data_IF_155228475893
#
_entry.id   IF_155228475893
#
_cell.length_a   1.000
_cell.length_b   1.000
_cell.length_c   1.000
_cell.angle_alpha   90.00
_cell.angle_beta   90.00
_cell.angle_gamma   90.00
#
_symmetry.space_group_name_H-M   'P 1'
#
loop_
_entity.id
_entity.type
_entity.pdbx_description
1 polymer ?
#
# COMPACT_ATOMS: atom_id res chain seq x y z
N UNK A 1 13.90 -5.91 8.52
CA UNK A 1 12.67 -7.23 8.90
C UNK A 1 11.42 -6.59 8.78
N UNK A 2 10.21 -6.95 8.72
CA UNK A 2 9.62 -6.04 9.11
C UNK A 2 8.01 -6.74 9.00
N UNK A 3 6.95 -6.06 8.84
CA UNK A 3 5.55 -6.30 8.51
C UNK A 3 4.69 -5.36 7.83
N UNK A 4 3.64 -5.96 7.10
CA UNK A 4 2.74 -5.24 6.48
C UNK A 4 1.26 -4.92 6.74
N UNK A 5 0.73 -4.27 7.41
CA UNK A 5 -0.71 -4.23 7.59
C UNK A 5 -1.39 -3.33 6.58
N UNK A 6 -2.18 -3.76 6.76
CA UNK A 6 -3.95 -3.15 5.60
C UNK A 6 -4.89 -2.55 6.38
N UNK A 7 -5.42 -1.74 5.30
CA UNK A 7 -6.06 -0.83 5.96
C UNK A 7 -8.00 -1.03 5.51
N UNK A 8 -8.22 -2.28 6.01
CA UNK A 8 -9.50 -3.23 5.52
C UNK A 8 -10.26 -3.31 7.03
N UNK A 9 -11.43 -3.35 6.89
CA UNK A 9 -12.04 -3.88 8.24
C UNK A 9 -12.17 -5.39 8.44
N UNK A 10 -11.70 -5.61 9.47
CA UNK A 10 -11.80 -7.20 9.94
C UNK A 10 -13.28 -7.67 10.56
N UNK A 11 -13.33 -9.01 9.93
CA UNK A 11 -12.44 -9.78 9.34
C UNK A 11 -12.05 -9.40 7.77
N UNK A 12 -10.74 -9.93 7.07
CA UNK A 12 -10.45 -9.58 6.27
C UNK A 12 -11.22 -9.86 5.22
N UNK A 13 -11.67 -9.13 4.35
CA UNK A 13 -12.53 -9.07 2.78
C UNK A 13 -11.64 -9.12 1.57
N UNK A 14 -11.90 -10.06 0.66
CA UNK A 14 -10.88 -10.70 -0.58
C UNK A 14 -10.86 -8.86 -0.92
N UNK A 15 -10.03 -8.23 -1.72
CA UNK A 15 -9.78 -7.57 -3.15
C UNK A 15 -10.69 -7.53 -3.95
N UNK A 16 -10.80 -8.60 -4.04
CA UNK A 16 -11.84 -9.22 -5.06
C UNK A 16 -13.64 -9.18 -5.76
N UNK A 17 -14.29 -8.80 -4.21
CA UNK A 17 -15.70 -8.64 -4.61
C UNK A 17 -16.08 -7.47 -5.45
N UNK A 18 -16.91 -7.96 -6.29
CA UNK A 18 -17.01 -6.92 -7.46
C UNK A 18 -18.68 -6.56 -7.10
N UNK A 19 -18.75 -5.25 -6.45
CA UNK A 19 -19.68 -4.11 -6.28
C UNK A 19 -20.47 -3.50 -5.44
N UNK A 20 -20.17 -2.31 -5.52
CA UNK A 20 -19.51 -1.07 -4.06
C UNK A 20 -18.26 -1.15 -3.69
N UNK A 21 -18.29 0.24 -3.33
CA UNK A 21 -16.77 0.76 -2.57
C UNK A 21 -16.72 0.48 -1.00
N UNK A 22 -16.03 -0.96 -1.44
CA UNK A 22 -15.81 -1.89 0.05
C UNK A 22 -15.33 -0.23 1.25
N UNK A 23 -16.24 -0.71 2.24
CA UNK A 23 -15.51 -0.23 3.60
C UNK A 23 -14.32 -0.48 4.13
N UNK A 24 -13.58 0.52 4.30
CA UNK A 24 -12.40 0.45 4.74
C UNK A 24 -12.42 1.03 5.88
N UNK A 25 -11.74 0.62 7.02
CA UNK A 25 -11.50 1.19 8.14
C UNK A 25 -10.74 2.39 8.15
N UNK A 26 -11.91 2.87 9.52
CA UNK A 26 -11.99 4.85 9.79
C UNK A 26 -9.88 4.88 9.62
N UNK A 27 -9.69 5.53 8.96
CA UNK A 27 -8.24 6.16 8.91
C UNK A 27 -7.78 6.76 10.36
N UNK A 28 -8.09 7.18 11.25
CA UNK A 28 -7.84 7.53 12.70
C UNK A 28 -7.61 6.33 13.13
N UNK A 29 -8.33 4.81 13.32
CA UNK A 29 -8.61 3.64 13.83
C UNK A 29 -6.69 3.12 13.66
N UNK A 30 -6.89 3.03 12.00
CA UNK A 30 -5.74 2.56 11.39
C UNK A 30 -4.63 2.86 11.77
N UNK A 31 -4.53 4.43 11.58
CA UNK A 31 -3.27 5.44 11.95
C UNK A 31 -2.67 4.99 14.07
N UNK A 32 -4.09 4.76 14.50
CA UNK A 32 -3.61 4.36 15.38
C UNK A 32 -3.15 3.00 15.71
N UNK A 33 -3.47 2.15 15.28
CA UNK A 33 -2.63 0.65 14.54
C UNK A 33 -1.29 0.85 14.59
N UNK A 34 -0.79 2.21 13.56
CA UNK A 34 0.46 2.03 12.97
C UNK A 34 1.01 2.63 14.10
N UNK A 35 0.56 3.93 15.16
CA UNK A 35 1.23 4.61 16.29
C UNK A 35 1.74 3.36 17.20
N UNK A 36 0.83 2.32 17.93
CA UNK A 36 0.97 0.96 18.61
C UNK A 36 2.18 0.23 18.07
N UNK A 37 1.75 -0.18 17.12
CA UNK A 37 2.84 -1.01 16.50
C UNK A 37 4.29 -0.46 16.15
N UNK A 38 4.55 0.81 16.02
CA UNK A 38 5.42 1.37 16.20
C UNK A 38 6.46 1.94 17.77
N UNK A 39 5.21 1.97 18.63
CA UNK A 39 5.60 2.05 19.86
C UNK A 39 6.04 1.07 20.86
N UNK A 40 5.34 -0.13 20.05
CA UNK A 40 5.83 -1.75 20.52
C UNK A 40 6.73 -2.19 20.31
N UNK A 41 7.50 -1.45 19.44
CA UNK A 41 9.41 -1.91 18.50
C UNK A 41 10.21 -1.92 19.56
N UNK A 42 10.78 -3.21 19.52
CA UNK A 42 12.11 -2.90 20.65
C UNK A 42 13.40 -3.01 19.61
N UNK A 43 13.13 -3.15 18.39
CA UNK A 43 14.26 -2.99 17.22
C UNK A 43 13.70 -1.91 16.56
N UNK A 44 14.93 -0.74 16.29
CA UNK A 44 14.77 0.58 15.44
C UNK A 44 14.77 0.05 13.84
N UNK A 45 15.37 -0.83 13.83
CA UNK A 45 15.68 -1.41 12.66
C UNK A 45 14.57 -2.28 12.00
N UNK A 46 13.11 -2.43 12.60
CA UNK A 46 11.90 -2.95 12.78
C UNK A 46 11.36 -2.11 11.60
N UNK A 47 10.49 -2.69 10.57
CA UNK A 47 9.53 -1.73 9.69
C UNK A 47 8.39 -2.19 10.03
N UNK A 48 7.79 -1.30 9.56
CA UNK A 48 5.94 -1.04 9.77
C UNK A 48 5.56 -0.66 8.21
N UNK A 49 5.09 -1.16 7.66
CA UNK A 49 4.61 -0.85 6.50
C UNK A 49 3.32 -1.03 6.26
N UNK A 50 2.63 0.17 5.85
CA UNK A 50 1.19 0.65 6.02
C UNK A 50 0.63 0.38 4.51
N UNK A 51 0.12 -0.61 4.06
CA UNK A 51 -0.77 -1.03 2.79
C UNK A 51 -1.97 -0.17 2.69
N UNK A 52 -2.20 0.79 1.81
CA UNK A 52 -3.61 1.28 1.60
C UNK A 52 -3.93 0.50 0.48
N UNK A 53 -5.47 -0.02 0.93
CA UNK A 53 -6.17 -0.47 -0.11
C UNK A 53 -7.25 0.63 -0.88
N UNK A 54 -7.53 1.60 -0.46
CA UNK A 54 -8.49 2.69 -1.33
C UNK A 54 -8.49 2.73 -2.82
N UNK A 55 -7.85 2.29 -3.54
CA UNK A 55 -7.60 1.99 -4.90
C UNK A 55 -8.31 0.72 -5.29
N UNK A 56 -7.99 -0.23 -4.25
CA UNK A 56 -8.57 -1.47 -4.75
C UNK A 56 -10.19 -1.27 -4.19
N UNK A 57 -10.82 -0.86 -2.95
CA UNK A 57 -11.70 -0.82 -2.30
C UNK A 57 -12.16 0.79 -3.69
N UNK A 58 -12.03 0.89 -4.49
CA UNK A 58 -12.41 1.66 -5.37
C UNK A 58 -13.25 3.42 -5.03
N UNK A 59 -12.02 3.74 -4.26
CA UNK A 59 -12.48 5.08 -3.31
C UNK A 59 -11.23 6.45 -3.86
N UNK A 60 -10.26 5.96 -4.62
CA UNK A 60 -10.02 6.91 -6.49
C UNK A 60 -8.55 6.98 -5.46
N UNK A 61 -7.87 7.82 -5.88
CA UNK A 61 -6.59 8.58 -5.96
C UNK A 61 -6.72 9.81 -4.56
N UNK A 62 -7.40 10.28 -4.69
CA UNK A 62 -7.24 11.69 -3.46
C UNK A 62 -7.79 10.54 -2.38
N UNK A 63 -8.23 9.73 -1.86
CA UNK A 63 -8.64 9.39 -0.61
C UNK A 63 -7.45 8.30 -0.41
N UNK A 64 -6.73 7.48 -1.69
CA UNK A 64 -5.55 6.98 -1.11
C UNK A 64 -4.05 8.00 -1.10
N UNK A 65 -4.23 9.12 -1.17
CA UNK A 65 -3.16 9.58 -0.53
C UNK A 65 -3.51 10.40 0.66
N UNK A 66 -4.67 10.61 1.20
CA UNK A 66 -5.32 10.73 2.05
C UNK A 66 -4.83 9.75 3.41
N UNK A 67 -4.75 8.82 3.17
CA UNK A 67 -4.73 7.63 3.56
C UNK A 67 -2.92 7.17 4.18
N UNK A 68 -2.47 7.49 2.67
CA UNK A 68 -0.83 6.87 2.88
C UNK A 68 0.05 8.67 3.67
N UNK A 69 -0.71 9.92 3.92
CA UNK A 69 -0.81 11.09 4.13
C UNK A 69 -0.88 10.73 6.01
N UNK A 70 -1.97 10.36 6.10
CA UNK A 70 -2.31 10.07 7.88
C UNK A 70 -1.39 8.83 8.37
N UNK A 71 -1.40 7.55 7.59
CA UNK A 71 -0.29 6.65 7.94
C UNK A 71 1.20 7.19 7.90
N UNK A 72 1.60 7.79 6.75
CA UNK A 72 3.06 8.57 7.03
C UNK A 72 3.09 8.88 8.75
N UNK A 73 2.13 10.14 8.81
CA UNK A 73 2.26 10.68 10.17
C UNK A 73 2.13 10.42 11.44
N UNK A 74 1.45 8.57 11.15
CA UNK A 74 1.21 7.79 12.32
C UNK A 74 2.69 7.40 12.47
N UNK A 75 3.60 7.78 11.54
CA UNK A 75 5.12 6.81 11.45
C UNK A 75 5.42 5.59 10.93
N UNK A 76 4.28 5.54 9.77
CA UNK A 76 4.81 4.31 8.98
C UNK A 76 5.91 4.55 8.10
N UNK A 77 6.83 3.46 8.56
CA UNK A 77 8.66 3.21 7.36
C UNK A 77 8.21 3.04 6.23
N UNK A 78 7.24 2.76 5.05
CA UNK A 78 7.06 2.86 3.95
C UNK A 78 5.19 2.56 3.75
N UNK A 79 5.10 3.09 2.32
CA UNK A 79 3.59 3.04 2.29
C UNK A 79 3.47 1.56 1.01
N UNK A 80 2.71 0.62 1.09
CA UNK A 80 2.20 0.37 -0.22
C UNK A 80 1.03 0.33 -0.54
N UNK A 81 1.40 1.11 -1.97
CA UNK A 81 0.13 1.40 -2.71
C UNK A 81 -0.20 -0.06 -3.60
N UNK A 82 -1.20 -0.40 -3.86
CA UNK A 82 -1.93 -1.12 -4.60
C UNK A 82 -2.83 -1.16 -5.32
N UNK A 83 -3.18 -1.61 -6.65
CA UNK A 83 -3.93 -1.24 -7.58
C UNK A 83 -4.54 -2.90 -7.94
N UNK A 84 -5.83 -2.81 -8.75
CA UNK A 84 -6.60 -3.97 -9.29
C UNK A 84 -6.47 -4.05 -10.62
N UNK A 85 -5.76 -2.66 -11.10
CA UNK A 85 -5.63 -2.65 -12.72
C UNK A 85 -4.91 -3.02 -13.48
N UNK A 86 -4.90 -3.60 -14.81
CA UNK A 86 -3.53 -4.14 -15.70
C UNK A 86 -2.94 -3.13 -16.29
N UNK A 87 -2.91 -1.85 -16.24
CA UNK A 87 -2.00 -0.55 -16.21
C UNK A 87 -1.35 -0.13 -14.76
N UNK A 88 -0.56 0.56 -14.92
CA UNK A 88 0.95 0.85 -14.14
C UNK A 88 -0.11 2.22 -13.76
N UNK A 89 -0.42 3.06 -14.51
CA UNK A 89 -0.90 4.65 -14.37
C UNK A 89 -1.57 4.84 -12.84
N UNK A 90 -2.22 4.66 -12.54
CA UNK A 90 -2.77 4.43 -10.59
C UNK A 90 -1.33 4.31 -9.93
N UNK A 91 -0.65 3.78 -10.14
CA UNK A 91 0.33 3.36 -8.82
C UNK A 91 1.70 4.78 -9.29
N UNK A 92 2.33 4.65 -10.87
CA UNK A 92 2.61 6.01 -11.41
C UNK A 92 1.90 7.09 -10.89
N UNK A 93 0.72 7.27 -11.11
CA UNK A 93 0.24 8.63 -10.89
C UNK A 93 0.18 9.11 -9.13
N UNK A 94 0.12 7.81 -8.22
CA UNK A 94 -0.28 7.88 -7.06
C UNK A 94 1.87 8.31 -6.30
N UNK A 95 2.86 7.86 -7.21
CA UNK A 95 4.16 7.87 -7.24
C UNK A 95 4.19 9.38 -7.07
N UNK A 96 3.73 10.27 -8.43
CA UNK A 96 4.16 11.33 -8.52
C UNK A 96 3.36 12.62 -7.58
N UNK A 97 1.87 11.98 -7.04
CA UNK A 97 1.76 12.78 -6.46
C UNK A 97 1.85 12.88 -4.96
N UNK A 98 2.55 11.82 -4.48
CA UNK A 98 3.40 10.96 -3.30
C UNK A 98 4.74 11.74 -2.71
N UNK A 99 5.39 12.62 -3.58
CA UNK A 99 6.14 13.60 -3.61
C UNK A 99 7.52 13.11 -2.51
N UNK A 100 7.54 11.66 -2.55
CA UNK A 100 8.65 11.19 -1.90
C UNK A 100 8.83 10.83 -0.54
N UNK A 101 7.50 11.40 0.30
CA UNK A 101 7.44 11.75 1.67
C UNK A 101 8.02 10.54 2.42
N UNK A 102 7.75 8.81 2.11
CA UNK A 102 8.17 7.80 2.06
C UNK A 102 8.55 6.79 0.80
N UNK A 103 9.28 6.01 1.11
CA UNK A 103 9.58 4.88 0.24
C UNK A 103 7.80 4.18 -0.11
N UNK A 104 8.10 3.91 -1.54
CA UNK A 104 6.79 3.03 -1.97
C UNK A 104 6.90 1.56 -2.42
N UNK A 105 6.10 0.79 -2.09
CA UNK A 105 6.39 -0.73 -2.40
C UNK A 105 5.13 -0.76 -3.17
N UNK A 106 5.49 -1.96 -4.28
CA UNK A 106 4.27 -2.31 -5.54
C UNK A 106 4.44 -3.54 -5.01
N UNK A 107 3.07 -4.16 -5.74
CA UNK A 107 2.49 -5.48 -6.20
C UNK A 107 2.32 -5.47 -7.11
N UNK A 108 3.12 -5.89 -8.42
CA UNK A 108 2.96 -5.80 -9.65
C UNK A 108 1.96 -7.34 -10.39
N UNK A 109 1.20 -7.90 -9.85
CA UNK A 109 0.58 -9.32 -10.35
C UNK A 109 -0.18 -9.02 -11.71
N UNK A 110 -1.10 -7.66 -11.50
CA UNK A 110 -1.80 -7.66 -12.17
C UNK A 110 -1.50 -6.65 -13.59
N UNK A 111 -0.32 -6.05 -13.50
CA UNK A 111 0.48 -5.18 -14.44
C UNK A 111 1.54 -5.59 -14.49
N UNK A 112 1.71 -7.26 -14.60
CA UNK A 112 3.23 -7.94 -14.58
C UNK A 112 3.69 -7.41 -15.80
N UNK A 113 3.07 -6.83 -17.05
CA UNK A 113 4.00 -6.79 -18.27
C UNK A 113 4.77 -5.37 -18.54
N UNK A 114 4.13 -4.44 -17.32
CA UNK A 114 5.57 -3.48 -16.92
C UNK A 114 6.50 -3.57 -17.16
N UNK A 115 7.79 -3.27 -18.15
CA UNK A 115 9.23 -2.77 -17.97
C UNK A 115 9.24 -2.76 -16.14
N UNK A 116 10.10 -3.40 -15.74
CA UNK A 116 10.80 -2.88 -14.18
C UNK A 116 11.92 -1.62 -14.27
N UNK A 117 12.11 -0.73 -15.35
CA UNK A 117 13.05 -0.16 -15.81
C UNK A 117 11.77 1.20 -15.70
N UNK A 118 10.43 1.13 -15.91
CA UNK A 118 9.43 1.71 -15.49
C UNK A 118 9.50 2.49 -14.00
N UNK A 119 9.12 0.99 -13.42
CA UNK A 119 9.64 1.38 -11.38
C UNK A 119 10.69 2.11 -10.95
N UNK A 120 11.88 1.98 -11.62
CA UNK A 120 13.27 2.10 -11.14
C UNK A 120 13.44 3.64 -11.62
N UNK A 121 13.12 3.98 -12.89
CA UNK A 121 13.26 5.45 -13.42
C UNK A 121 12.02 6.19 -12.66
N UNK A 122 10.73 5.72 -12.36
CA UNK A 122 9.92 6.44 -11.13
C UNK A 122 10.20 6.63 -10.27
N UNK A 123 11.32 5.83 -9.43
CA UNK A 123 12.02 5.95 -8.44
C UNK A 123 11.25 5.10 -7.11
N UNK A 124 10.65 3.83 -7.72
CA UNK A 124 9.88 2.94 -6.80
C UNK A 124 11.42 2.22 -6.11
N UNK A 125 11.11 2.03 -4.76
CA UNK A 125 11.84 1.08 -3.90
C UNK A 125 12.25 -0.70 -4.11
N UNK A 126 11.16 -0.96 -3.76
CA UNK A 126 10.39 -1.96 -3.46
C UNK A 126 9.26 -2.67 -4.53
N UNK A 127 9.92 -3.98 -5.38
CA UNK A 127 8.59 -4.48 -6.00
C UNK A 127 8.41 -6.10 -5.24
N UNK A 128 7.09 -5.95 -4.93
CA UNK A 128 7.05 -7.89 -4.42
C UNK A 128 6.35 -8.76 -5.80
N UNK A 129 6.86 -9.81 -5.70
CA UNK A 129 6.60 -10.56 -6.75
C UNK A 129 5.72 -12.01 -5.82
N UNK A 130 4.08 -10.91 -5.35
CA UNK A 130 3.81 -11.83 -4.25
C UNK A 130 3.44 -13.20 -4.11
N UNK A 131 3.10 -14.04 -5.53
CA UNK A 131 2.29 -15.81 -5.48
C UNK A 131 3.39 -16.55 -6.21
N UNK A 132 3.98 -15.89 -6.97
CA UNK A 132 4.85 -16.66 -8.40
C UNK A 132 4.87 -18.16 -8.41
N UNK A 133 5.51 -18.66 -6.83
CA UNK A 133 6.47 -19.98 -6.59
C UNK A 133 5.23 -20.67 -5.86
N UNK A 134 4.36 -20.33 -5.49
CA UNK A 134 2.81 -20.92 -4.79
C UNK A 134 1.89 -21.45 -6.08
N UNK A 135 2.30 -20.30 -7.23
CA UNK A 135 1.28 -21.23 -9.06
C UNK A 135 2.13 -21.70 -9.77
N UNK A 136 3.38 -22.18 -9.59
CA UNK A 136 3.97 -22.75 -10.56
C UNK A 136 4.34 -24.53 -9.96
#
# INVERSE_FOLDING_TARGET
>A
AGVCVEDKIFPKTNSFLRSTAQPLADMEEFAGKIRAAKEAQRDDDFVVVARVEALIAGHGMEEALKRGEAYHKAGADAVLIHSRERHPDEILQFKKEWGDRLPLVIVPTKYYTTPTDVFREAGFKIVIWANHMMRA
#
